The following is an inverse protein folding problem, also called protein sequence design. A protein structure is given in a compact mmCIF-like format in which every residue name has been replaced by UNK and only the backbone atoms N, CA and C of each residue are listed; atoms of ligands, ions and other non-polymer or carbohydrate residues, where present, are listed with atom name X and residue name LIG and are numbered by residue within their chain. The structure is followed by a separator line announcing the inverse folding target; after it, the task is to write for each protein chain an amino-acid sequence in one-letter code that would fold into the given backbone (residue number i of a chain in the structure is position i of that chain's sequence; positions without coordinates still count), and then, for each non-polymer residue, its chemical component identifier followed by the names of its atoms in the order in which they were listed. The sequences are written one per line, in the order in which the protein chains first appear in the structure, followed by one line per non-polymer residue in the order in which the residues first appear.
data_IF_605590618224
#
_entry.id   IF_605590618224
#
_cell.length_a   1.000
_cell.length_b   1.000
_cell.length_c   1.000
_cell.angle_alpha   90.00
_cell.angle_beta   90.00
_cell.angle_gamma   90.00
#
_symmetry.space_group_name_H-M   'P 1'
#
loop_
_entity.id
_entity.type
_entity.pdbx_description
1 polymer ?
#
# COMPACT_ATOMS: atom_id res chain seq x y z
N UNK A 1 -18.66 6.14 0.84
CA UNK A 1 -17.82 5.97 0.70
C UNK A 1 -16.33 6.68 1.52
N UNK A 2 -15.64 6.99 2.18
CA UNK A 2 -14.57 8.21 1.51
C UNK A 2 -13.34 7.43 1.72
N UNK A 3 -12.72 6.85 0.40
CA UNK A 3 -11.68 6.04 0.86
C UNK A 3 -10.61 7.57 0.77
N UNK A 4 -9.59 7.37 1.28
CA UNK A 4 -8.79 8.34 1.31
C UNK A 4 -7.70 7.67 0.53
N UNK A 5 -7.60 8.13 -0.61
CA UNK A 5 -6.01 7.93 -1.43
C UNK A 5 -4.64 9.25 -0.61
N UNK A 6 -4.05 8.21 -0.63
CA UNK A 6 -2.92 9.06 -0.14
C UNK A 6 -1.95 10.12 -1.07
N UNK A 7 -3.05 11.01 -1.32
CA UNK A 7 -2.73 12.33 -2.19
C UNK A 7 -1.77 13.20 -1.32
N UNK A 8 -0.66 13.29 -1.77
CA UNK A 8 0.20 14.48 -1.43
C UNK A 8 -0.31 15.71 -1.60
N UNK A 9 -0.85 16.47 -0.23
CA UNK A 9 -1.29 18.22 -0.98
C UNK A 9 0.29 18.77 -1.48
N UNK A 10 -0.07 20.00 -2.57
CA UNK A 10 0.85 20.82 -2.54
C UNK A 10 0.35 21.55 -3.69
N UNK A 11 -0.49 22.72 -3.15
CA UNK A 11 -1.06 23.48 -4.15
C UNK A 11 -0.31 24.71 -4.27
N UNK A 12 -0.34 25.04 -5.55
CA UNK A 12 0.63 26.21 -6.58
C UNK A 12 0.44 27.60 -5.63
N UNK A 13 1.83 28.28 -6.01
CA UNK A 13 1.76 29.63 -5.88
C UNK A 13 3.24 30.51 -6.96
N UNK A 14 3.14 31.09 -7.77
CA UNK A 14 3.90 31.17 -8.87
C UNK A 14 5.64 31.70 -8.31
N UNK A 15 6.26 31.60 -9.56
CA UNK A 15 7.59 32.47 -9.80
C UNK A 15 8.52 31.97 -9.06
N UNK A 16 9.60 31.10 -9.62
CA UNK A 16 11.24 31.76 -10.08
C UNK A 16 12.02 30.77 -11.12
N UNK A 17 12.71 30.68 -11.34
CA UNK A 17 12.98 30.18 -12.40
C UNK A 17 14.66 29.89 -12.07
N UNK A 18 14.86 28.27 -11.60
CA UNK A 18 16.05 27.55 -11.90
C UNK A 18 16.09 26.26 -12.61
N UNK A 19 16.60 26.09 -13.43
CA UNK A 19 17.02 24.52 -13.78
C UNK A 19 17.44 23.69 -13.00
N UNK A 20 17.10 22.61 -12.93
CA UNK A 20 17.75 21.52 -12.27
C UNK A 20 16.70 19.64 -13.01
N UNK A 21 16.58 19.38 -13.91
CA UNK A 21 15.44 18.08 -13.86
C UNK A 21 16.40 17.09 -13.55
N UNK A 22 16.06 16.52 -12.37
CA UNK A 22 16.89 15.52 -11.62
C UNK A 22 15.81 14.55 -11.09
N UNK A 23 15.16 13.68 -11.99
CA UNK A 23 13.85 12.12 -11.47
C UNK A 23 15.45 11.67 -10.84
N UNK A 24 15.68 11.74 -9.75
CA UNK A 24 16.31 10.77 -9.12
C UNK A 24 16.01 9.22 -9.38
N UNK A 25 16.55 9.27 -10.72
CA UNK A 25 16.52 7.25 -10.81
C UNK A 25 16.75 6.45 -10.13
N UNK A 26 16.26 5.89 -9.92
CA UNK A 26 15.88 4.48 -8.65
C UNK A 26 17.37 3.73 -8.74
N UNK A 27 17.82 3.84 -9.89
CA UNK A 27 19.03 3.10 -10.31
C UNK A 27 20.34 4.01 -9.67
N UNK A 28 19.85 5.48 -9.83
CA UNK A 28 20.84 5.88 -9.44
C UNK A 28 21.25 6.25 -7.75
N UNK A 29 20.22 5.95 -7.01
CA UNK A 29 19.56 6.33 -5.61
C UNK A 29 20.34 4.75 -4.92
N UNK A 30 19.80 3.41 -5.79
CA UNK A 30 20.88 1.86 -5.75
C UNK A 30 22.18 2.53 -5.99
N UNK A 31 22.81 3.04 -6.64
CA UNK A 31 24.24 2.95 -6.87
C UNK A 31 24.77 4.13 -5.68
N UNK A 32 24.44 4.89 -5.07
CA UNK A 32 24.67 5.76 -4.29
C UNK A 32 24.54 5.17 -3.14
N UNK A 33 23.68 4.45 -2.74
CA UNK A 33 23.57 3.45 -1.56
C UNK A 33 24.42 2.36 -1.78
N UNK A 34 24.74 1.83 -2.90
CA UNK A 34 26.12 1.19 -3.08
C UNK A 34 27.73 1.41 -2.88
N UNK A 35 27.83 2.67 -3.35
CA UNK A 35 28.70 3.87 -3.02
C UNK A 35 28.68 3.92 -1.51
N UNK A 36 28.11 3.97 -0.27
CA UNK A 36 28.14 4.90 0.65
C UNK A 36 28.69 3.49 1.57
N UNK A 37 28.93 2.37 1.34
CA UNK A 37 29.31 1.29 1.77
C UNK A 37 31.55 1.00 1.88
N UNK A 38 31.48 2.44 1.79
CA UNK A 38 33.48 2.75 1.60
C UNK A 38 33.31 3.48 3.27
N UNK A 39 33.18 3.12 3.78
CA UNK A 39 33.47 3.78 5.48
C UNK A 39 35.22 2.69 5.32
N UNK A 40 36.07 3.83 6.09
CA UNK A 40 37.18 4.32 6.25
C UNK A 40 37.94 3.28 7.48
N UNK A 41 37.41 2.08 7.53
CA UNK A 41 37.81 0.81 8.90
C UNK A 41 38.16 -0.32 7.79
N UNK A 42 39.20 -0.71 8.06
CA UNK A 42 39.46 -2.02 7.10
C UNK A 42 38.95 -3.12 7.41
N UNK A 43 37.26 -3.23 7.42
CA UNK A 43 36.63 -4.72 6.92
C UNK A 43 35.35 -4.34 6.36
N UNK A 44 35.91 -5.26 5.60
CA UNK A 44 34.59 -5.09 4.58
C UNK A 44 33.38 -5.53 4.84
N UNK A 45 32.21 -4.44 4.20
CA UNK A 45 30.92 -5.20 4.87
C UNK A 45 30.32 -6.68 4.71
N UNK A 46 30.03 -7.06 6.16
CA UNK A 46 29.48 -8.23 6.15
C UNK A 46 28.53 -8.65 5.03
N UNK A 47 28.16 -10.01 4.60
CA UNK A 47 27.24 -10.11 3.58
C UNK A 47 25.88 -10.22 4.28
N UNK A 48 25.62 -9.88 5.63
CA UNK A 48 24.79 -9.24 6.22
C UNK A 48 24.03 -7.80 5.74
N UNK A 49 25.17 -7.10 5.82
CA UNK A 49 25.11 -5.80 5.60
C UNK A 49 24.94 -5.58 4.23
N UNK A 50 25.26 -5.98 3.22
CA UNK A 50 25.05 -6.54 1.90
C UNK A 50 23.79 -6.60 1.37
N UNK A 51 23.55 -7.72 2.20
CA UNK A 51 21.87 -8.31 1.72
C UNK A 51 21.06 -7.36 2.29
N UNK A 52 20.98 -6.52 3.74
CA UNK A 52 20.61 -5.43 3.96
C UNK A 52 20.28 -4.23 3.01
N UNK A 53 21.27 -3.85 2.93
CA UNK A 53 21.42 -2.55 1.25
C UNK A 53 20.75 -2.96 0.35
N UNK A 54 20.62 -4.37 -0.14
CA UNK A 54 19.91 -4.59 -1.20
C UNK A 54 18.64 -4.48 -0.89
N UNK A 55 18.19 -4.89 -0.16
CA UNK A 55 16.50 -4.93 0.53
C UNK A 55 16.24 -3.53 1.03
N UNK A 56 16.64 -2.70 1.35
CA UNK A 56 16.58 -1.47 1.58
C UNK A 56 16.40 -1.06 0.00
N UNK A 57 17.56 -1.31 -0.82
CA UNK A 57 17.43 -0.72 -2.30
C UNK A 57 16.29 -0.69 -2.97
N UNK A 58 15.62 -2.34 -2.77
CA UNK A 58 14.15 -2.78 -3.58
C UNK A 58 13.34 -2.43 -2.95
N UNK A 59 13.26 -1.61 -1.66
CA UNK A 59 11.70 -1.54 -1.03
C UNK A 59 11.42 0.22 -1.38
N UNK A 60 12.77 0.80 -1.50
CA UNK A 60 12.46 2.30 -2.12
C UNK A 60 12.10 2.25 -3.62
N UNK A 61 12.19 1.16 -4.38
CA UNK A 61 11.65 1.22 -5.64
C UNK A 61 9.95 1.22 -5.73
N UNK A 62 9.63 0.54 -4.60
CA UNK A 62 8.27 0.47 -4.42
C UNK A 62 7.58 1.66 -3.36
N UNK A 63 6.90 2.17 -4.43
CA UNK A 63 5.48 3.48 -4.80
C UNK A 63 4.62 3.45 -3.88
N UNK A 64 4.22 3.39 -2.20
CA UNK A 64 3.54 3.20 -1.86
C UNK A 64 2.29 4.34 -1.62
N UNK A 65 2.95 5.25 -2.50
CA UNK A 65 1.93 6.41 -2.19
C UNK A 65 0.87 6.79 -3.67
N UNK A 66 0.80 5.16 -4.64
CA UNK A 66 0.18 5.38 -5.64
C UNK A 66 -0.68 3.85 -5.88
N UNK A 67 -1.89 4.36 -6.18
CA UNK A 67 -2.65 2.70 -6.15
C UNK A 67 -2.97 1.81 -4.80
N UNK A 68 -2.52 3.07 -3.72
CA UNK A 68 -3.05 1.92 -2.02
C UNK A 68 -4.03 2.81 -1.80
N UNK A 69 -4.60 2.16 -1.29
CA UNK A 69 -6.36 3.01 -0.73
C UNK A 69 -6.41 1.78 0.86
N UNK A 70 -6.88 2.43 1.82
CA UNK A 70 -7.27 2.35 3.24
C UNK A 70 -8.83 3.18 3.46
N UNK A 71 -9.20 3.02 4.37
CA UNK A 71 -10.84 3.17 5.22
C UNK A 71 -10.83 2.29 6.62
N UNK A 72 -10.46 3.69 7.08
CA UNK A 72 -11.13 3.67 8.61
C UNK A 72 -12.58 2.86 9.32
N UNK A 73 -13.25 3.24 8.20
CA UNK A 73 -14.63 2.85 8.88
C UNK A 73 -15.58 1.33 7.88
N UNK A 74 -14.75 1.34 7.15
CA UNK A 74 -15.23 -0.03 6.13
C UNK A 74 -14.02 -0.61 5.73
N UNK A 75 -14.24 -1.93 5.81
CA UNK A 75 -13.15 -2.98 4.86
C UNK A 75 -13.25 -2.89 3.63
N UNK A 76 -11.97 -2.65 3.28
CA UNK A 76 -12.07 -2.30 1.85
C UNK A 76 -11.53 -3.55 1.05
N UNK A 77 -11.15 -4.63 1.93
CA UNK A 77 -10.54 -6.13 1.36
C UNK A 77 -11.88 -7.36 1.31
N UNK A 78 -13.22 -6.91 1.68
CA UNK A 78 -14.09 -7.40 0.92
C UNK A 78 -15.17 -7.01 0.18
N UNK A 79 -16.18 -7.77 -1.00
CA UNK A 79 -17.04 -7.13 -1.72
C UNK A 79 -18.21 -6.59 -0.78
N UNK A 80 -18.88 -5.72 -1.31
CA UNK A 80 -19.84 -4.45 -0.68
C UNK A 80 -20.99 -5.74 -0.36
N UNK A 81 -21.28 -6.61 -1.22
CA UNK A 81 -22.10 -8.00 -0.66
C UNK A 81 -21.52 -8.61 0.27
N UNK A 82 -20.32 -9.39 0.52
CA UNK A 82 -19.99 -10.06 1.23
C UNK A 82 -20.16 -8.90 2.69
N UNK A 83 -19.70 -7.58 2.63
CA UNK A 83 -19.47 -6.98 3.59
C UNK A 83 -21.43 -6.60 4.45
N UNK A 84 -22.21 -6.39 3.57
CA UNK A 84 -23.41 -6.40 3.73
C UNK A 84 -23.86 -7.86 4.76
N UNK A 85 -23.65 -8.79 3.92
CA UNK A 85 -24.34 -10.28 4.46
C UNK A 85 -23.49 -10.83 5.81
N UNK A 86 -22.08 -10.27 6.21
CA UNK A 86 -21.63 -10.11 7.48
C UNK A 86 -22.04 -9.68 8.71
N UNK A 87 -22.72 -8.34 8.41
CA UNK A 87 -23.17 -7.60 8.64
C UNK A 87 -24.70 -8.04 9.74
N UNK A 88 -25.29 -8.86 8.68
CA UNK A 88 -26.71 -9.40 9.18
C UNK A 88 -26.64 -10.30 9.52
N UNK A 89 -25.30 -11.29 9.40
CA UNK A 89 -25.32 -12.48 9.86
C UNK A 89 -24.30 -13.16 11.20
N UNK A 90 -23.89 -12.17 11.62
CA UNK A 90 -22.90 -12.36 12.22
C UNK A 90 -22.20 -11.37 13.23
N UNK A 91 -23.20 -10.97 14.14
CA UNK A 91 -22.84 -9.29 14.46
C UNK A 91 -21.87 -9.17 15.65
N UNK A 92 -21.30 -10.54 16.21
CA UNK A 92 -19.71 -10.15 17.05
C UNK A 92 -19.29 -11.70 16.86
N UNK A 93 -17.53 -11.64 16.86
CA UNK A 93 -16.88 -10.67 16.80
C UNK A 93 -16.62 -10.40 15.59
N UNK A 94 -16.24 -9.58 14.77
CA UNK A 94 -16.69 -8.79 12.99
C UNK A 94 -15.49 -10.07 12.70
N UNK A 95 -16.07 -10.62 10.68
CA UNK A 95 -15.08 -11.42 10.38
C UNK A 95 -13.72 -11.31 9.98
N UNK A 96 -12.31 -11.96 10.18
CA UNK A 96 -11.30 -11.66 10.05
C UNK A 96 -11.02 -11.48 8.90
N UNK A 97 -10.54 -9.78 8.97
CA UNK A 97 -10.25 -9.29 7.08
C UNK A 97 -9.40 -10.51 5.87
N UNK A 98 -9.74 -10.35 4.64
CA UNK A 98 -9.87 -11.46 3.86
C UNK A 98 -7.96 -10.82 3.00
N UNK A 99 -7.03 -11.66 3.93
CA UNK A 99 -6.25 -11.94 3.99
C UNK A 99 -5.80 -11.52 2.32
N UNK A 100 -6.10 -12.49 1.14
CA UNK A 100 -5.99 -12.17 -0.13
C UNK A 100 -5.62 -10.62 -0.62
N UNK A 101 -5.85 -9.62 -0.24
CA UNK A 101 -5.94 -8.35 0.02
C UNK A 101 -5.60 -7.37 0.63
N UNK A 102 -4.70 -7.97 1.58
CA UNK A 102 -4.55 -7.09 2.58
C UNK A 102 -2.71 -7.30 1.77
N UNK A 103 -2.02 -6.05 1.51
CA UNK A 103 -0.95 -5.78 0.92
C UNK A 103 -0.11 -5.59 2.33
N UNK A 104 -0.20 -4.92 3.26
CA UNK A 104 0.61 -5.20 4.31
C UNK A 104 0.72 -5.92 5.07
N UNK A 105 0.10 -7.38 4.86
CA UNK A 105 -0.44 -8.54 5.87
C UNK A 105 1.31 -9.13 6.06
N UNK A 106 2.61 -8.70 5.57
CA UNK A 106 3.54 -9.35 5.84
C UNK A 106 3.95 -8.30 6.91
N UNK A 107 3.95 -6.82 6.63
CA UNK A 107 4.32 -6.08 7.37
C UNK A 107 3.51 -5.83 8.82
N UNK A 108 2.77 -6.27 9.16
CA UNK A 108 1.21 -6.09 10.38
C UNK A 108 1.36 -7.41 11.01
N UNK A 109 2.49 -8.82 10.41
CA UNK A 109 1.80 -10.34 11.23
C UNK A 109 2.73 -9.90 12.32
N UNK A 110 3.60 -9.47 12.43
CA UNK A 110 4.18 -9.83 13.67
C UNK A 110 3.51 -9.02 15.31
N UNK A 111 3.37 -7.80 14.71
CA UNK A 111 2.12 -6.75 15.29
C UNK A 111 1.14 -7.69 15.34
N UNK A 112 0.32 -8.38 14.45
CA UNK A 112 -0.80 -9.27 15.01
C UNK A 112 -0.66 -10.17 16.03
N UNK A 113 0.61 -10.97 15.96
CA UNK A 113 0.75 -12.15 16.92
C UNK A 113 0.88 -11.05 18.51
N UNK A 114 1.34 -10.02 18.48
CA UNK A 114 1.80 -9.15 19.82
C UNK A 114 0.39 -8.81 20.30
N UNK A 115 -0.19 -8.86 19.36
CA UNK A 115 -1.79 -7.94 20.00
C UNK A 115 -2.95 -8.65 20.09
N UNK A 116 -3.83 -8.45 21.46
CA UNK A 116 -5.08 -9.24 20.96
C UNK A 116 -6.14 -8.92 20.25
N UNK A 117 -7.11 -9.96 19.72
CA UNK A 117 -7.80 -9.45 18.70
C UNK A 117 -8.84 -8.61 19.12
N UNK A 118 -9.06 -7.83 20.19
CA UNK A 118 -9.54 -6.36 20.49
C UNK A 118 -8.93 -5.32 19.98
N UNK A 119 -7.59 -5.16 20.27
CA UNK A 119 -6.82 -4.10 19.80
C UNK A 119 -5.90 -4.02 18.65
N UNK A 120 -5.81 -5.29 17.76
CA UNK A 120 -5.66 -5.74 16.80
C UNK A 120 -6.30 -4.46 15.92
N UNK A 121 -7.34 -4.29 15.71
CA UNK A 121 -8.53 -3.34 14.69
C UNK A 121 -8.51 -2.12 14.79
N UNK A 122 -7.67 -1.87 16.13
CA UNK A 122 -7.39 -0.01 16.74
C UNK A 122 -5.49 0.32 15.82
N UNK A 123 -4.77 -0.77 15.99
CA UNK A 123 -3.13 -1.12 15.47
C UNK A 123 -3.25 -1.13 13.84
N UNK A 124 -4.34 -2.39 13.24
CA UNK A 124 -3.35 -2.57 12.37
C UNK A 124 -4.74 -2.32 11.11
N UNK A 125 -4.63 -1.66 10.25
CA UNK A 125 -5.27 -1.68 9.05
C UNK A 125 -4.84 -1.83 7.89
N UNK A 126 -5.35 -2.43 6.98
CA UNK A 126 -5.52 -3.19 5.78
C UNK A 126 -5.44 -2.22 4.76
N UNK A 127 -4.61 -2.49 4.09
CA UNK A 127 -4.01 -1.41 3.01
C UNK A 127 -4.41 -2.48 1.59
N UNK A 128 -5.00 -2.24 0.52
CA UNK A 128 -5.62 -2.47 -0.79
C UNK A 128 -4.93 -2.14 -1.89
N UNK A 129 -4.37 -2.96 -2.61
CA UNK A 129 -3.60 -1.82 -3.74
C UNK A 129 -4.28 -2.34 -5.02
N UNK A 130 -4.54 -1.36 -6.00
CA UNK A 130 -5.58 -1.51 -7.25
C UNK A 130 -5.88 -0.25 -7.56
N UNK A 131 -7.27 0.13 -8.28
CA UNK A 131 -7.48 1.26 -8.48
C UNK A 131 -9.11 1.71 -7.98
N UNK A 132 -9.71 2.89 -7.67
CA UNK A 132 -10.43 3.16 -6.95
C UNK A 132 -10.94 4.57 -7.74
N UNK A 133 -11.81 4.78 -8.26
CA UNK A 133 -12.69 5.68 -9.34
C UNK A 133 -14.35 6.30 -8.48
N UNK A 134 -14.66 7.05 -8.39
CA UNK A 134 -15.66 7.87 -8.25
C UNK A 134 -15.75 9.04 -8.88
N UNK A 135 -16.79 8.75 -9.64
CA UNK A 135 -17.82 9.94 -10.65
C UNK A 135 -19.22 9.79 -9.65
N UNK A 136 -19.08 11.49 -10.27
CA UNK A 136 -20.74 11.50 -9.44
C UNK A 136 -21.42 12.30 -11.12
N UNK A 137 -22.38 11.55 -11.41
CA UNK A 137 -23.45 11.25 -12.67
C UNK A 137 -24.66 12.02 -12.19
N UNK A 138 -25.03 13.03 -13.30
CA UNK A 138 -26.37 13.76 -13.40
C UNK A 138 -27.46 13.18 -14.55
N UNK A 139 -28.44 11.93 -13.66
CA UNK A 139 -29.46 12.37 -15.01
C UNK A 139 -31.36 12.39 -14.63
N UNK A 140 -31.36 12.96 -15.70
CA UNK A 140 -32.65 13.40 -15.67
C UNK A 140 -33.61 13.71 -14.03
N UNK A 141 -32.72 15.03 -13.60
CA UNK A 141 -32.62 15.66 -12.13
C UNK A 141 -32.59 14.91 -11.40
N UNK A 142 -31.75 13.61 -11.08
CA UNK A 142 -31.17 12.75 -10.13
C UNK A 142 -29.58 12.39 -10.30
N UNK A 143 -29.00 12.75 -9.01
CA UNK A 143 -27.95 12.48 -8.84
C UNK A 143 -27.33 11.72 -8.57
N UNK A 144 -26.56 10.63 -9.09
CA UNK A 144 -25.81 9.36 -8.77
C UNK A 144 -24.26 9.37 -8.31
N UNK A 145 -23.77 8.56 -7.93
CA UNK A 145 -22.16 8.63 -7.38
C UNK A 145 -21.97 7.47 -7.97
N UNK A 146 -21.57 6.89 -9.16
CA UNK A 146 -20.74 5.81 -9.83
C UNK A 146 -19.65 5.56 -8.81
N UNK A 147 -18.88 4.43 -8.60
CA UNK A 147 -18.20 3.70 -7.57
C UNK A 147 -17.51 2.75 -8.38
N UNK A 148 -16.08 2.78 -8.86
CA UNK A 148 -15.67 1.79 -9.07
C UNK A 148 -14.41 1.29 -8.74
N UNK A 149 -13.82 0.09 -8.19
CA UNK A 149 -13.01 -0.25 -7.41
C UNK A 149 -12.94 -1.84 -7.91
N UNK A 150 -11.27 -1.81 -8.13
CA UNK A 150 -10.24 -2.93 -8.15
C UNK A 150 -9.40 -3.46 -7.72
N UNK A 151 -9.32 -4.31 -6.93
CA UNK A 151 -8.26 -5.09 -5.96
C UNK A 151 -7.39 -5.42 -6.24
N UNK A 152 -5.98 -5.65 -6.20
CA UNK A 152 -4.63 -7.00 -6.74
C UNK A 152 -4.80 -7.61 -5.64
N UNK A 153 -4.68 -8.96 -5.84
CA UNK A 153 -4.59 -9.92 -4.63
C UNK A 153 -3.00 -9.83 -4.88
N UNK A 154 -1.99 -10.00 -3.36
CA UNK A 154 -1.68 -10.27 -3.02
C UNK A 154 -0.62 -11.24 -3.20
N UNK A 155 -1.35 -12.53 -3.44
CA UNK A 155 -0.91 -14.02 -3.34
C UNK A 155 -0.44 -13.99 -5.15
N UNK A 156 -0.87 -12.70 -5.48
CA UNK A 156 -0.98 -13.36 -7.17
C UNK A 156 0.32 -12.10 -7.94
N UNK A 157 1.05 -11.28 -6.73
CA UNK A 157 1.78 -10.23 -7.02
C UNK A 157 2.95 -10.82 -7.00
N UNK A 158 3.86 -10.71 -8.14
CA UNK A 158 5.37 -11.10 -7.86
C UNK A 158 5.59 -11.40 -9.46
N UNK A 159 7.30 -11.93 -8.74
CA UNK A 159 8.09 -12.18 -10.11
C UNK A 159 7.76 -13.92 -10.34
N UNK A 160 6.17 -14.36 -11.36
CA UNK A 160 6.07 -15.79 -12.07
C UNK A 160 6.68 -16.56 -10.59
N UNK A 161 6.37 -16.67 -9.44
CA UNK A 161 5.83 -18.22 -9.10
C UNK A 161 4.51 -18.71 -9.84
N UNK A 162 4.85 -19.91 -10.49
CA UNK A 162 3.85 -20.60 -11.57
C UNK A 162 2.66 -20.16 -11.92
N UNK A 163 2.94 -19.56 -13.31
CA UNK A 163 2.06 -18.83 -14.32
C UNK A 163 0.93 -19.86 -14.60
N UNK A 164 0.43 -21.43 -14.55
CA UNK A 164 -0.06 -21.96 -14.50
C UNK A 164 -0.89 -23.11 -13.40
N UNK A 165 -2.09 -22.29 -12.87
CA UNK A 165 -2.83 -22.89 -11.81
C UNK A 165 -3.98 -21.63 -11.64
#
# INVERSE_FOLDING_TARGET
LKAAEMQSSRQGGADSNMNAGGGADPSSMLLSLWNHGKRSVGLGLTNREIAELRYQGLYQVIDMSKNYFFSYNYDMTRSLQDNFLSFTSKPFPPPPQKDMFSWNFFLTRELEECTTSLTSSYWILPIVHGAFVQRKINDYGRTLNLTLMARRSRHFAGTRYLKRG
#
